data_IF_485289314756
#
_entry.id   IF_485289314756
#
_cell.length_a   1.000
_cell.length_b   1.000
_cell.length_c   1.000
_cell.angle_alpha   90.00
_cell.angle_beta   90.00
_cell.angle_gamma   90.00
#
_symmetry.space_group_name_H-M   'P 1'
#
loop_
_entity.id
_entity.type
_entity.pdbx_description
1 polymer ?
#
# COMPACT_ATOMS: atom_id res chain seq x y z
N UNK A 1 -49.29 -66.73 -28.00
CA UNK A 1 -49.25 -65.67 -28.55
C UNK A 1 -48.57 -64.60 -27.08
N UNK A 2 -47.25 -64.21 -27.68
CA UNK A 2 -46.63 -63.53 -26.82
C UNK A 2 -46.62 -62.39 -26.69
N UNK A 3 -47.00 -61.31 -26.01
CA UNK A 3 -47.12 -59.87 -26.23
C UNK A 3 -45.24 -59.50 -25.57
N UNK A 4 -44.95 -59.21 -26.30
CA UNK A 4 -43.73 -58.31 -26.09
C UNK A 4 -43.86 -57.03 -25.45
N UNK A 5 -44.04 -56.67 -24.38
CA UNK A 5 -43.83 -55.16 -23.89
C UNK A 5 -42.58 -54.89 -24.04
N UNK A 6 -42.51 -53.78 -25.72
CA UNK A 6 -41.54 -52.41 -25.97
C UNK A 6 -41.82 -51.81 -24.53
N UNK A 7 -40.75 -51.77 -23.51
CA UNK A 7 -40.20 -50.74 -22.65
C UNK A 7 -40.01 -49.69 -23.16
N UNK A 8 -40.29 -48.62 -23.47
CA UNK A 8 -40.36 -46.96 -23.77
C UNK A 8 -39.23 -46.64 -22.85
N UNK A 9 -37.76 -46.97 -23.68
CA UNK A 9 -36.93 -46.20 -22.42
C UNK A 9 -37.10 -44.52 -22.34
N UNK A 10 -37.03 -44.12 -21.39
CA UNK A 10 -37.54 -43.06 -20.60
C UNK A 10 -35.82 -42.26 -21.71
N UNK A 11 -36.40 -41.64 -22.22
CA UNK A 11 -35.68 -40.27 -23.13
C UNK A 11 -35.74 -39.19 -22.03
N UNK A 12 -35.65 -39.07 -21.50
CA UNK A 12 -35.34 -37.63 -20.29
C UNK A 12 -33.84 -37.93 -20.63
N UNK A 13 -33.19 -36.73 -21.82
CA UNK A 13 -32.11 -36.14 -21.51
C UNK A 13 -31.89 -35.50 -20.42
N UNK A 14 -31.09 -35.37 -19.75
CA UNK A 14 -30.85 -34.98 -18.11
C UNK A 14 -30.36 -33.60 -18.44
N UNK A 15 -31.73 -33.01 -18.44
CA UNK A 15 -31.31 -31.20 -18.76
C UNK A 15 -29.87 -30.98 -18.16
N UNK A 16 -29.40 -31.21 -17.21
CA UNK A 16 -28.41 -30.90 -16.34
C UNK A 16 -26.93 -30.99 -16.91
N UNK A 17 -26.99 -32.53 -17.18
CA UNK A 17 -25.68 -33.49 -18.05
C UNK A 17 -25.73 -32.90 -19.43
N UNK A 18 -27.01 -32.37 -20.33
CA UNK A 18 -26.38 -31.76 -21.78
C UNK A 18 -26.03 -30.19 -21.06
N UNK A 19 -26.76 -29.64 -20.52
CA UNK A 19 -26.05 -28.04 -19.91
C UNK A 19 -24.50 -28.47 -19.19
N UNK A 20 -24.09 -28.81 -18.68
CA UNK A 20 -22.91 -29.14 -18.51
C UNK A 20 -21.95 -29.28 -19.62
N UNK A 21 -22.38 -30.71 -20.75
CA UNK A 21 -21.51 -30.22 -21.95
C UNK A 21 -21.45 -29.30 -22.32
N UNK A 22 -22.46 -28.60 -22.67
CA UNK A 22 -22.09 -26.96 -23.47
C UNK A 22 -22.26 -25.81 -22.74
N UNK A 23 -21.60 -26.19 -21.19
CA UNK A 23 -20.65 -25.03 -20.42
C UNK A 23 -19.28 -24.52 -20.75
N UNK A 24 -19.37 -23.34 -21.39
CA UNK A 24 -17.50 -23.11 -22.03
C UNK A 24 -17.10 -23.62 -20.76
N UNK A 25 -15.90 -25.22 -20.92
CA UNK A 25 -14.88 -24.81 -19.33
C UNK A 25 -14.31 -23.73 -19.15
N UNK A 26 -14.44 -22.92 -18.62
CA UNK A 26 -13.46 -22.43 -18.20
C UNK A 26 -11.56 -22.35 -18.13
N UNK A 27 -10.96 -21.66 -18.63
CA UNK A 27 -9.67 -22.17 -18.78
C UNK A 27 -8.94 -21.48 -17.13
N UNK A 28 -8.77 -22.81 -16.30
CA UNK A 28 -8.48 -22.16 -14.90
C UNK A 28 -7.09 -21.94 -15.06
N UNK A 29 -6.29 -21.69 -15.92
CA UNK A 29 -4.70 -21.30 -15.71
C UNK A 29 -4.94 -20.22 -16.53
N UNK A 30 -6.06 -19.49 -17.39
CA UNK A 30 -6.02 -18.35 -17.55
C UNK A 30 -6.42 -17.77 -16.60
N UNK A 31 -7.56 -17.92 -15.44
CA UNK A 31 -8.22 -17.49 -14.71
C UNK A 31 -7.10 -17.11 -13.45
N UNK A 32 -6.46 -18.11 -13.13
CA UNK A 32 -5.04 -18.00 -12.12
C UNK A 32 -4.66 -17.26 -12.48
N UNK A 33 -3.93 -17.20 -13.63
CA UNK A 33 -3.11 -15.97 -14.33
C UNK A 33 -3.72 -14.73 -13.98
N UNK A 34 -4.53 -14.31 -14.77
CA UNK A 34 -5.87 -12.76 -14.60
C UNK A 34 -5.39 -12.81 -13.05
N UNK A 35 -5.91 -13.58 -12.02
CA UNK A 35 -5.40 -13.28 -10.51
C UNK A 35 -4.55 -13.00 -10.52
N UNK A 36 -3.16 -13.79 -10.32
CA UNK A 36 -1.56 -13.60 -10.10
C UNK A 36 -1.36 -12.02 -10.81
N UNK A 37 -1.81 -11.73 -11.96
CA UNK A 37 -1.02 -10.42 -12.73
C UNK A 37 -2.18 -9.02 -11.84
N UNK A 38 -3.17 -9.65 -11.60
CA UNK A 38 -3.82 -8.37 -10.84
C UNK A 38 -3.10 -7.68 -9.60
N UNK A 39 -2.61 -6.18 -10.53
CA UNK A 39 -2.10 -5.10 -9.58
C UNK A 39 -2.90 -4.38 -8.67
N UNK A 40 -2.82 -3.71 -7.47
CA UNK A 40 -3.10 -3.18 -6.28
C UNK A 40 -2.68 -1.73 -7.51
N UNK A 41 -3.66 -0.70 -7.37
CA UNK A 41 -4.06 0.74 -7.71
C UNK A 41 -3.66 1.25 -6.92
N UNK A 42 -2.45 2.77 -6.75
CA UNK A 42 -2.23 3.74 -5.88
C UNK A 42 -3.79 4.10 -5.32
N UNK A 43 -4.68 4.46 -6.15
CA UNK A 43 -5.91 5.31 -5.68
C UNK A 43 -6.91 4.39 -5.49
N UNK A 44 -7.07 3.59 -5.97
CA UNK A 44 -7.86 1.77 -5.42
C UNK A 44 -7.98 1.58 -4.00
N UNK A 45 -8.98 2.26 -3.33
CA UNK A 45 -8.90 1.87 -1.76
C UNK A 45 -8.87 0.38 -1.68
N UNK A 46 -8.17 -0.37 -0.53
CA UNK A 46 -8.50 -1.48 -0.16
C UNK A 46 -9.79 -2.16 -0.62
N UNK A 47 -10.90 -1.34 -0.42
CA UNK A 47 -12.19 -2.46 -0.38
C UNK A 47 -12.21 -2.81 -1.85
N UNK A 48 -12.11 -2.00 -2.44
CA UNK A 48 -12.24 -1.99 -3.85
C UNK A 48 -11.55 -3.42 -4.85
N UNK A 49 -10.07 -3.09 -4.24
CA UNK A 49 -8.87 -4.03 -4.50
C UNK A 49 -9.81 -5.79 -4.03
N UNK A 50 -9.86 -5.45 -2.90
CA UNK A 50 -10.24 -6.72 -2.36
C UNK A 50 -11.70 -7.50 -3.27
N UNK A 51 -12.33 -6.53 -4.00
CA UNK A 51 -13.38 -6.68 -4.23
C UNK A 51 -13.40 -7.62 -5.64
N UNK A 52 -12.25 -7.01 -6.37
CA UNK A 52 -12.01 -7.47 -7.44
C UNK A 52 -11.34 -8.76 -7.37
N UNK A 53 -10.31 -8.75 -6.43
CA UNK A 53 -9.55 -10.26 -6.24
C UNK A 53 -11.01 -11.07 -5.46
N UNK A 54 -11.49 -11.35 -4.84
CA UNK A 54 -12.61 -11.85 -4.89
C UNK A 54 -13.54 -12.57 -6.25
N UNK A 55 -13.88 -11.58 -7.04
CA UNK A 55 -14.20 -12.14 -8.36
C UNK A 55 -13.23 -12.67 -9.15
N UNK A 56 -12.15 -12.31 -9.07
CA UNK A 56 -11.21 -12.70 -9.77
C UNK A 56 -10.96 -14.54 -9.60
N UNK A 57 -11.13 -14.58 -8.17
CA UNK A 57 -10.73 -15.77 -7.45
C UNK A 57 -11.95 -17.02 -7.37
N UNK A 58 -12.92 -16.82 -7.89
CA UNK A 58 -14.27 -17.23 -7.95
C UNK A 58 -14.30 -18.11 -8.71
N UNK A 59 -13.68 -18.19 -10.39
CA UNK A 59 -12.80 -19.16 -11.29
C UNK A 59 -11.80 -19.54 -11.35
N UNK A 60 -11.03 -19.20 -10.27
CA UNK A 60 -9.62 -20.18 -10.13
C UNK A 60 -9.58 -21.31 -9.42
N UNK A 61 -10.41 -22.11 -9.00
CA UNK A 61 -10.74 -23.14 -8.55
C UNK A 61 -9.56 -23.54 -7.18
N UNK A 62 -9.19 -22.41 -6.20
CA UNK A 62 -8.50 -22.34 -5.37
C UNK A 62 -8.93 -23.46 -4.41
N UNK A 63 -7.72 -24.51 -3.73
CA UNK A 63 -8.66 -25.03 -2.49
C UNK A 63 -8.66 -24.54 -1.71
N UNK A 64 -7.44 -23.25 -1.16
CA UNK A 64 -7.58 -22.52 -0.15
C UNK A 64 -7.96 -20.53 -1.00
N UNK A 65 -9.06 -20.33 -1.46
CA UNK A 65 -9.40 -19.03 -1.88
C UNK A 65 -8.95 -18.31 -1.01
N UNK A 66 -9.55 -18.28 0.36
CA UNK A 66 -8.71 -17.13 1.44
C UNK A 66 -7.58 -17.04 1.70
N UNK A 67 -6.98 -18.54 1.34
CA UNK A 67 -5.44 -18.22 1.71
C UNK A 67 -4.64 -17.12 0.20
N UNK A 68 -4.84 -18.24 -0.83
CA UNK A 68 -4.40 -17.19 -2.07
C UNK A 68 -5.18 -15.55 -2.17
N UNK A 69 -6.08 -14.99 -1.81
CA UNK A 69 -6.22 -14.11 -1.85
C UNK A 69 -5.63 -12.91 -0.23
N UNK A 70 -5.30 -13.45 0.76
CA UNK A 70 -4.51 -12.95 1.90
C UNK A 70 -2.73 -12.47 0.96
N UNK A 71 -2.05 -14.04 0.48
CA UNK A 71 -0.88 -13.66 -0.18
C UNK A 71 -1.25 -12.82 -1.02
N UNK A 72 -2.07 -12.75 -1.86
CA UNK A 72 -1.93 -11.32 -2.92
C UNK A 72 -2.21 -10.00 -2.49
N UNK A 73 -2.95 -9.99 -1.24
CA UNK A 73 -3.04 -8.56 -1.02
C UNK A 73 -1.55 -8.32 -0.10
N UNK A 74 -0.62 -9.31 0.07
CA UNK A 74 0.52 -9.53 1.11
C UNK A 74 1.25 -8.51 -0.12
N UNK A 75 1.59 -9.68 -1.11
CA UNK A 75 2.22 -8.95 -2.25
C UNK A 75 2.20 -8.02 -3.37
N UNK A 76 0.69 -7.62 -3.63
CA UNK A 76 0.24 -6.24 -3.98
C UNK A 76 0.38 -5.32 -3.38
N UNK A 77 0.35 -4.88 -1.94
CA UNK A 77 1.18 -3.77 -0.98
C UNK A 77 3.24 -3.04 -1.38
N UNK A 78 2.93 -2.06 -1.83
CA UNK A 78 4.31 -1.13 -2.13
C UNK A 78 4.99 -0.48 -1.45
N UNK A 79 3.62 -0.14 -0.05
CA UNK A 79 4.73 0.36 1.01
C UNK A 79 5.66 -0.90 2.00
N UNK A 80 6.72 -0.67 2.15
CA UNK A 80 7.54 -2.15 2.41
C UNK A 80 7.47 -1.75 4.23
N UNK A 81 6.64 -0.76 4.99
CA UNK A 81 7.00 -0.80 6.40
C UNK A 81 5.41 -1.52 6.32
N UNK A 82 4.36 -1.40 5.32
CA UNK A 82 2.63 -1.96 5.99
C UNK A 82 3.22 -3.40 5.44
N UNK A 83 3.91 -3.68 4.23
CA UNK A 83 4.20 -5.16 4.09
C UNK A 83 4.83 -6.04 5.22
N UNK A 84 5.98 -5.19 6.13
CA UNK A 84 6.27 -5.60 7.03
C UNK A 84 5.76 -5.76 8.28
N UNK A 85 4.92 -5.43 8.55
CA UNK A 85 3.89 -5.10 9.53
C UNK A 85 2.92 -6.06 9.16
N UNK A 86 2.43 -6.83 8.30
CA UNK A 86 1.74 -7.87 7.85
C UNK A 86 2.42 -9.01 7.99
N UNK A 87 3.78 -8.98 7.50
CA UNK A 87 5.03 -10.26 7.90
C UNK A 87 5.02 -10.51 9.14
N UNK A 88 4.92 -9.43 10.18
CA UNK A 88 5.14 -9.66 11.69
C UNK A 88 3.80 -10.67 12.52
N UNK A 89 2.66 -10.38 11.56
CA UNK A 89 1.68 -11.03 12.05
C UNK A 89 1.80 -12.69 12.05
N UNK A 90 2.06 -13.51 12.73
CA UNK A 90 2.31 -14.78 13.18
C UNK A 90 1.22 -15.98 12.41
N UNK A 91 -0.08 -15.15 12.49
CA UNK A 91 -1.31 -15.64 12.38
C UNK A 91 -2.13 -14.82 11.45
N UNK A 92 -1.74 -14.49 10.35
CA UNK A 92 -2.44 -13.55 9.06
C UNK A 92 -3.92 -14.19 8.46
N UNK A 93 -4.70 -14.21 8.89
CA UNK A 93 -5.54 -14.04 7.91
C UNK A 93 -6.10 -13.11 7.09
N UNK A 94 -7.13 -13.28 6.24
CA UNK A 94 -7.97 -12.89 5.02
C UNK A 94 -8.23 -11.66 5.72
N UNK A 95 -9.33 -11.92 6.74
CA UNK A 95 -9.78 -10.34 7.50
C UNK A 95 -9.07 -9.73 8.07
N UNK A 96 -7.96 -10.01 9.01
CA UNK A 96 -6.82 -9.30 9.63
C UNK A 96 -6.55 -8.34 8.86
N UNK A 97 -5.63 -9.21 7.49
CA UNK A 97 -5.24 -8.22 6.48
C UNK A 97 -5.31 -7.71 5.92
N UNK A 98 -7.05 -7.49 6.01
CA UNK A 98 -8.04 -6.06 5.53
C UNK A 98 -7.79 -5.63 6.40
N UNK A 99 -7.96 -5.43 7.73
CA UNK A 99 -8.40 -4.65 8.97
C UNK A 99 -6.76 -3.96 9.16
N UNK A 100 -5.73 -4.44 8.81
CA UNK A 100 -4.18 -4.05 8.84
C UNK A 100 -4.82 -2.82 7.61
N UNK A 101 -4.70 -3.03 6.60
CA UNK A 101 -4.67 -2.31 5.83
C UNK A 101 -5.59 -1.17 5.57
N UNK A 102 -6.79 -1.51 5.83
CA UNK A 102 -7.21 -0.05 6.09
C UNK A 102 -7.35 0.63 7.58
N UNK A 103 -6.67 0.17 8.39
CA UNK A 103 -6.42 1.14 9.69
C UNK A 103 -5.11 1.91 9.25
N UNK A 104 -4.75 1.35 8.01
CA UNK A 104 -3.25 2.30 7.52
C UNK A 104 -3.62 3.19 6.81
N UNK A 105 -5.08 3.11 5.87
CA UNK A 105 -4.99 4.01 4.89
C UNK A 105 -5.71 4.59 5.46
N UNK A 106 -7.04 4.46 6.72
CA UNK A 106 -7.47 5.63 7.67
C UNK A 106 -6.39 6.42 8.43
N UNK A 107 -5.29 5.89 8.88
CA UNK A 107 -4.19 6.59 9.51
C UNK A 107 -3.69 7.52 8.74
N UNK A 108 -3.09 7.49 7.49
CA UNK A 108 -2.57 7.99 6.78
C UNK A 108 -3.25 9.07 6.47
N UNK A 109 -4.84 9.37 5.91
CA UNK A 109 -5.59 10.46 5.91
C UNK A 109 -5.76 11.63 7.15
N UNK A 110 -6.01 10.63 7.91
CA UNK A 110 -5.74 11.23 9.60
C UNK A 110 -4.68 12.36 9.82
N UNK A 111 -3.26 11.64 9.52
CA UNK A 111 -2.06 12.18 9.91
C UNK A 111 -1.60 13.27 9.01
N UNK A 112 -2.12 13.14 7.50
CA UNK A 112 -1.91 13.99 6.66
C UNK A 112 -3.25 15.74 6.84
N UNK A 113 -4.27 14.84 7.33
CA UNK A 113 -5.22 15.83 7.93
C UNK A 113 -4.56 16.98 9.20
N UNK A 114 -4.20 16.28 10.04
CA UNK A 114 -3.62 16.91 11.24
C UNK A 114 -2.22 18.05 11.08
N UNK A 115 -1.16 17.18 9.68
CA UNK A 115 -0.27 18.25 9.52
C UNK A 115 -0.70 19.52 8.63
N UNK A 116 -1.88 18.94 7.81
CA UNK A 116 -2.46 20.34 7.07
C UNK A 116 -2.76 21.40 7.95
N UNK A 117 -3.35 20.73 8.93
CA UNK A 117 -4.36 22.51 10.34
C UNK A 117 -2.87 23.07 10.53
N UNK A 118 -1.86 22.24 11.05
CA UNK A 118 -0.56 23.12 11.43
C UNK A 118 -0.42 24.22 10.41
N UNK A 119 -0.48 24.27 9.55
CA UNK A 119 0.17 25.69 8.63
C UNK A 119 -0.62 26.44 8.51
N UNK A 120 -2.22 26.70 8.52
CA UNK A 120 -2.90 27.50 8.57
C UNK A 120 -2.99 28.48 9.63
N UNK A 121 -2.59 27.62 10.87
CA UNK A 121 -2.65 28.17 11.89
C UNK A 121 -1.17 29.36 12.26
N UNK A 122 -1.38 30.43 11.20
CA UNK A 122 -0.86 31.48 11.48
C UNK A 122 -0.80 32.60 12.32
N UNK A 123 -0.94 32.50 13.90
CA UNK A 123 -1.39 33.38 14.84
C UNK A 123 -0.99 34.28 14.47
N UNK A 124 -2.08 35.19 14.83
CA UNK A 124 -2.17 36.60 14.58
C UNK A 124 -1.44 36.70 16.06
N UNK A 125 -0.45 37.89 15.80
CA UNK A 125 0.18 38.29 16.09
C UNK A 125 -0.37 39.83 17.04
N UNK A 126 -0.66 39.84 17.69
CA UNK A 126 -1.40 41.36 18.64
C UNK A 126 0.16 41.85 18.84
N UNK A 127 0.62 43.01 18.14
CA UNK A 127 1.81 44.04 18.34
C UNK A 127 1.12 44.80 19.22
N UNK A 128 1.81 44.65 20.43
CA UNK A 128 1.43 45.24 21.51
C UNK A 128 2.25 46.46 21.50
N UNK A 129 2.46 47.59 21.35
CA UNK A 129 3.74 48.41 20.98
C UNK A 129 3.71 48.67 22.69
N UNK A 130 5.75 48.76 22.45
CA UNK A 130 6.46 49.68 23.68
C UNK A 130 6.03 51.09 23.56
N UNK A 131 4.87 51.35 24.79
CA UNK A 131 5.76 52.95 25.01
C UNK A 131 7.30 53.74 25.11
N UNK A 132 7.51 54.40 24.34
CA UNK A 132 8.72 54.89 23.69
C UNK A 132 8.82 55.98 25.80
N UNK A 133 9.71 56.28 26.58
CA UNK A 133 10.21 56.69 27.31
C UNK A 133 11.86 56.81 27.54
N UNK A 134 12.56 57.55 26.83
CA UNK A 134 13.89 58.58 27.18
C UNK A 134 14.91 58.24 27.45
N UNK A 135 16.29 57.87 26.81
CA UNK A 135 17.65 58.03 26.88
C UNK A 135 18.60 58.10 27.84
N UNK A 136 19.46 57.34 28.10
CA UNK A 136 21.20 57.53 28.42
C UNK A 136 21.60 57.96 29.43
N UNK A 137 22.92 57.38 30.09
CA UNK A 137 24.28 57.65 29.61
C UNK A 137 25.24 56.38 29.04
N UNK A 138 26.16 57.21 28.76
CA UNK A 138 27.21 56.03 28.67
C UNK A 138 28.46 56.55 29.21
N UNK A 139 28.93 55.29 29.80
CA UNK A 139 31.01 55.35 30.00
C UNK A 139 31.28 55.05 29.25
N UNK A 140 33.22 54.84 29.10
CA UNK A 140 34.15 54.73 27.75
C UNK A 140 35.30 54.41 28.21
N UNK A 141 36.06 53.84 27.96
CA UNK A 141 37.61 53.32 27.72
C UNK A 141 37.73 52.58 28.86
N UNK A 142 39.21 51.46 28.20
CA UNK A 142 39.95 51.83 27.17
C UNK A 142 40.69 50.19 27.23
N UNK A 143 41.79 49.97 26.32
CA UNK A 143 42.51 49.10 25.48
C UNK A 143 43.76 48.66 26.05
N UNK A 144 44.07 46.79 25.17
CA UNK A 144 45.74 46.78 25.26
C UNK A 144 45.57 45.51 26.14
N UNK A 145 46.51 44.07 25.65
CA UNK A 145 46.75 44.28 24.34
C UNK A 145 47.46 42.73 24.96
N UNK A 146 47.54 41.17 23.96
CA UNK A 146 48.39 40.45 23.67
C UNK A 146 47.48 39.39 22.88
N UNK A 147 48.77 39.36 21.51
CA UNK A 147 48.51 38.24 20.35
C UNK A 147 48.93 36.49 20.87
N UNK A 148 48.58 35.86 20.23
CA UNK A 148 48.89 34.78 19.01
C UNK A 148 48.10 33.65 19.17
N UNK A 149 47.92 32.89 17.73
CA UNK A 149 47.10 31.55 17.30
C UNK A 149 48.55 31.05 16.95
N UNK A 150 48.39 29.86 17.23
CA UNK A 150 47.82 28.92 15.22
C UNK A 150 46.91 28.21 15.14
N UNK A 151 45.95 28.45 14.12
CA UNK A 151 45.77 27.89 12.88
C UNK A 151 44.97 26.22 13.10
N UNK A 152 44.34 26.18 12.00
CA UNK A 152 43.91 25.32 11.02
C UNK A 152 42.28 25.55 10.36
N UNK A 153 42.43 26.06 9.33
CA UNK A 153 41.37 26.07 8.02
C UNK A 153 40.19 25.10 7.81
N UNK A 154 39.10 25.81 7.13
CA UNK A 154 37.52 25.91 6.83
C UNK A 154 37.94 24.96 5.75
N UNK A 155 37.46 24.37 5.38
CA UNK A 155 36.85 23.70 3.93
C UNK A 155 34.89 23.19 3.80
N UNK A 156 34.56 23.85 3.61
CA UNK A 156 32.75 23.18 3.12
C UNK A 156 32.66 22.22 2.36
N UNK A 157 32.37 21.22 1.99
CA UNK A 157 32.48 20.83 0.74
C UNK A 157 30.35 19.99 0.45
N UNK A 158 29.97 19.89 -0.87
CA UNK A 158 28.69 19.62 -0.88
C UNK A 158 28.63 18.32 -1.21
N UNK A 159 27.33 17.61 -0.53
CA UNK A 159 27.43 16.18 -1.05
C UNK A 159 26.63 15.85 -2.39
N UNK A 160 27.40 15.58 -3.12
CA UNK A 160 27.58 15.36 -4.47
C UNK A 160 26.15 13.77 -4.82
N UNK A 161 25.47 13.65 -5.76
CA UNK A 161 24.70 12.66 -5.90
C UNK A 161 25.71 11.44 -6.72
N UNK A 162 24.89 10.60 -5.95
CA UNK A 162 25.23 9.12 -6.63
C UNK A 162 24.15 8.22 -7.25
N UNK A 163 23.95 8.52 -8.17
CA UNK A 163 23.13 7.24 -9.41
C UNK A 163 22.87 6.50 -8.89
N UNK A 164 22.33 5.28 -8.54
CA UNK A 164 22.71 3.90 -8.70
C UNK A 164 21.98 3.62 -9.54
N UNK A 165 22.13 3.28 -11.02
CA UNK A 165 21.25 2.45 -12.01
C UNK A 165 21.65 0.70 -11.63
N UNK A 166 20.10 0.15 -11.23
CA UNK A 166 20.29 -1.16 -10.29
C UNK A 166 20.32 -1.93 -11.94
N UNK A 167 20.85 -2.96 -12.16
CA UNK A 167 21.06 -3.57 -13.28
C UNK A 167 19.46 -4.10 -13.32
N UNK A 168 19.30 -5.05 -13.99
CA UNK A 168 18.00 -5.82 -14.03
C UNK A 168 18.04 -7.15 -13.86
N UNK A 169 17.32 -7.95 -12.36
CA UNK A 169 17.21 -8.95 -12.13
C UNK A 169 16.89 -9.71 -13.31
N UNK A 170 17.55 -10.77 -13.94
CA UNK A 170 17.26 -11.68 -15.02
C UNK A 170 16.07 -12.66 -13.81
N UNK A 171 15.02 -13.08 -14.33
CA UNK A 171 14.14 -14.07 -13.88
C UNK A 171 14.48 -15.33 -14.46
N UNK A 172 15.26 -16.04 -13.68
CA UNK A 172 15.48 -17.49 -14.27
C UNK A 172 14.03 -18.36 -13.78
N UNK A 173 13.59 -18.73 -14.79
CA UNK A 173 12.44 -19.73 -14.35
C UNK A 173 11.51 -20.44 -13.59
#
# INVERSE_FOLDING_TARGET
MGIVQTQAADRSLDSVAFQAYFQPKMNVVFERHQFWTNTFVENQGIDKFVTELKLKAANCEFKDQEECLRDKIVFSIINPHLKGKLLECRELTLERAIKICKAKEITSAQTTAMASATIDSSVHAIQIPPRETQQAPKYSKGSSSATLQPESSAQTKPFSRCGSTAPPILLQW
#
